data_IF_816211722969
#
_entry.id   IF_816211722969
#
_cell.length_a   1.000
_cell.length_b   1.000
_cell.length_c   1.000
_cell.angle_alpha   90.00
_cell.angle_beta   90.00
_cell.angle_gamma   90.00
#
_symmetry.space_group_name_H-M   'P 1'
#
loop_
_entity.id
_entity.type
_entity.pdbx_description
1 polymer ?
#
# COMPACT_ATOMS: atom_id res chain seq x y z
N UNK A 1 -12.64 -9.39 17.04
CA UNK A 1 -13.41 -9.06 16.82
C UNK A 1 -14.38 -8.14 17.68
N UNK A 2 -14.57 -8.70 18.84
CA UNK A 2 -15.36 -7.62 19.37
C UNK A 2 -15.17 -6.37 19.88
N UNK A 3 -13.61 -5.99 20.08
CA UNK A 3 -13.34 -4.84 19.86
C UNK A 3 -13.51 -3.71 19.16
N UNK A 4 -13.56 -4.29 17.38
CA UNK A 4 -13.36 -3.80 16.49
C UNK A 4 -14.78 -3.49 16.42
N UNK A 5 -15.79 -4.11 16.22
CA UNK A 5 -17.30 -4.53 16.74
C UNK A 5 -17.61 -3.15 17.52
N UNK A 6 -17.12 -3.05 18.98
CA UNK A 6 -17.48 -1.66 19.54
C UNK A 6 -17.08 -0.67 18.97
N UNK A 7 -15.76 -0.15 18.40
CA UNK A 7 -14.71 0.68 17.99
C UNK A 7 -15.78 1.28 16.54
N UNK A 8 -16.15 0.00 15.89
CA UNK A 8 -17.52 1.01 14.58
C UNK A 8 -18.92 0.91 15.20
N UNK A 9 -19.66 0.65 16.36
CA UNK A 9 -20.93 1.04 17.16
C UNK A 9 -19.99 2.44 17.82
N UNK A 10 -19.37 2.65 18.41
CA UNK A 10 -19.17 4.25 18.64
C UNK A 10 -18.53 5.27 18.03
N UNK A 11 -18.19 4.60 16.65
CA UNK A 11 -17.70 5.82 15.95
C UNK A 11 -19.47 5.91 14.94
N UNK A 12 -20.44 5.31 14.93
CA UNK A 12 -21.64 5.57 14.63
C UNK A 12 -22.48 6.31 15.33
N UNK A 13 -22.45 5.92 16.87
CA UNK A 13 -23.16 6.58 17.77
C UNK A 13 -22.77 8.16 17.97
N UNK A 14 -21.28 8.07 17.73
CA UNK A 14 -21.03 9.34 18.00
C UNK A 14 -20.24 10.04 16.85
N UNK A 15 -20.25 9.85 15.92
CA UNK A 15 -19.59 10.30 14.54
C UNK A 15 -18.30 10.84 14.90
N UNK A 16 -17.62 10.23 15.57
CA UNK A 16 -15.99 9.91 15.50
C UNK A 16 -15.12 10.21 14.22
N UNK A 17 -14.46 10.97 14.02
CA UNK A 17 -13.25 10.27 12.91
C UNK A 17 -12.03 9.63 14.40
N UNK A 18 -11.73 8.23 13.53
CA UNK A 18 -10.98 7.40 13.89
C UNK A 18 -9.60 7.32 13.18
N UNK A 19 -8.25 7.11 13.71
CA UNK A 19 -7.34 6.88 13.10
C UNK A 19 -6.64 5.81 14.11
N UNK A 20 -7.09 4.99 12.94
CA UNK A 20 -6.16 3.31 13.64
C UNK A 20 -5.11 2.74 12.80
N UNK A 21 -3.86 3.08 13.58
CA UNK A 21 -2.42 2.43 13.22
C UNK A 21 -2.31 1.21 13.61
N UNK A 22 -2.12 -0.08 12.43
CA UNK A 22 -2.05 -1.21 12.65
C UNK A 22 -1.17 -1.56 11.61
N UNK A 23 -0.70 -2.72 11.04
CA UNK A 23 0.32 -3.60 10.18
C UNK A 23 -0.64 -4.90 9.73
N UNK A 24 -2.01 -4.84 10.20
CA UNK A 24 -2.96 -6.13 9.53
C UNK A 24 -3.69 -5.56 8.98
N UNK A 25 -3.80 -5.90 7.71
CA UNK A 25 -3.94 -5.56 6.72
C UNK A 25 -5.81 -6.26 6.51
N UNK A 26 -5.67 -7.00 7.33
CA UNK A 26 -7.27 -7.92 7.53
C UNK A 26 -7.99 -6.85 8.36
N UNK A 27 -7.33 -6.59 9.58
CA UNK A 27 -8.58 -4.94 10.34
C UNK A 27 -8.73 -4.01 9.39
N UNK A 28 -7.78 -3.56 8.84
CA UNK A 28 -7.56 -1.94 8.16
C UNK A 28 -8.70 -2.13 6.97
N UNK A 29 -8.62 -3.53 5.99
CA UNK A 29 -9.68 -3.92 5.13
C UNK A 29 -10.82 -3.86 5.60
N UNK A 30 -11.60 -4.21 6.77
CA UNK A 30 -12.64 -4.34 7.72
C UNK A 30 -13.20 -3.05 8.07
N UNK A 31 -12.05 -2.48 8.77
CA UNK A 31 -12.69 -1.46 9.69
C UNK A 31 -12.49 0.32 8.67
N UNK A 32 -11.54 -0.03 8.26
CA UNK A 32 -10.79 1.54 7.82
C UNK A 32 -12.09 1.81 6.48
N UNK A 33 -12.18 3.07 6.46
CA UNK A 33 -12.68 4.03 5.11
C UNK A 33 -11.92 4.45 3.81
N UNK A 34 -10.58 4.88 4.65
CA UNK A 34 -9.51 5.56 4.47
C UNK A 34 -7.76 4.59 4.35
N UNK A 35 -7.36 4.51 3.91
CA UNK A 35 -5.57 3.78 4.03
C UNK A 35 -4.40 4.80 3.90
N UNK A 36 -3.62 5.13 4.55
CA UNK A 36 -2.67 5.77 4.02
C UNK A 36 -1.17 4.80 4.80
N UNK A 37 -1.43 4.48 3.52
CA UNK A 37 0.74 3.27 3.44
C UNK A 37 1.31 4.08 4.00
N UNK A 38 2.46 3.75 5.02
CA UNK A 38 3.48 4.41 5.67
C UNK A 38 4.56 3.50 5.13
N UNK A 39 5.79 4.38 4.74
CA UNK A 39 6.99 3.46 4.75
C UNK A 39 8.14 4.98 4.95
N UNK A 40 9.06 4.08 5.77
CA UNK A 40 10.73 5.15 6.26
C UNK A 40 9.94 6.50 6.87
N UNK A 41 8.54 6.50 7.40
CA UNK A 41 8.20 7.80 8.29
C UNK A 41 7.39 8.92 7.17
N UNK A 42 7.18 8.08 5.97
CA UNK A 42 6.40 8.85 4.93
C UNK A 42 5.30 7.97 4.77
N UNK A 43 4.13 9.00 4.21
CA UNK A 43 3.00 7.97 3.36
C UNK A 43 3.03 8.45 1.85
N UNK A 44 3.15 6.93 1.67
CA UNK A 44 3.79 6.91 0.00
C UNK A 44 2.24 6.30 -0.61
N UNK A 45 1.39 6.10 -0.06
CA UNK A 45 0.09 5.95 -0.91
C UNK A 45 -1.39 6.39 0.22
N UNK A 46 -2.12 7.25 -0.62
CA UNK A 46 -3.16 7.17 -0.29
C UNK A 46 -4.21 7.27 -0.72
N UNK A 47 -5.66 6.65 -0.24
CA UNK A 47 -6.59 6.31 -0.77
C UNK A 47 -7.91 6.22 0.25
N UNK A 48 -9.29 5.95 -0.33
CA UNK A 48 -10.28 5.22 -0.10
C UNK A 48 -9.27 3.41 0.40
N UNK A 49 -10.09 2.47 1.06
CA UNK A 49 -9.58 0.96 0.79
C UNK A 49 -10.11 0.36 -0.36
N UNK A 50 -10.85 0.55 -1.20
CA UNK A 50 -11.00 0.14 -2.16
C UNK A 50 -9.95 0.42 -3.10
N UNK A 51 -9.63 1.85 -3.26
CA UNK A 51 -8.70 1.56 -4.38
C UNK A 51 -7.24 1.31 -3.75
N UNK A 52 -7.02 1.52 -2.55
CA UNK A 52 -5.23 0.87 -2.64
C UNK A 52 -5.59 -0.18 -2.16
N UNK A 53 -6.03 -1.19 -2.15
CA UNK A 53 -6.19 -2.68 -2.26
C UNK A 53 -6.80 -3.23 -3.64
N UNK A 54 -7.85 -2.78 -4.30
CA UNK A 54 -8.31 -3.23 -5.50
C UNK A 54 -6.89 -2.43 -6.71
N UNK A 55 -6.67 -1.34 -6.48
CA UNK A 55 -5.57 -0.35 -7.53
C UNK A 55 -4.87 -0.14 -6.98
N UNK A 56 -3.75 -0.72 -6.27
CA UNK A 56 -2.20 -0.57 -5.81
C UNK A 56 -1.96 0.11 -6.58
N UNK A 57 -0.90 1.73 -6.53
CA UNK A 57 -0.06 2.20 -7.44
C UNK A 57 1.38 1.99 -6.78
N UNK A 58 1.87 1.81 -5.58
CA UNK A 58 3.16 2.14 -5.02
C UNK A 58 3.64 1.02 -5.06
N UNK A 59 4.98 0.69 -5.53
CA UNK A 59 5.50 -0.70 -5.36
C UNK A 59 5.67 -1.79 -4.00
N UNK A 60 5.78 -0.77 -3.14
CA UNK A 60 5.55 -1.29 -1.83
C UNK A 60 4.50 -2.06 -1.15
N UNK A 61 3.46 -0.61 -1.75
CA UNK A 61 2.00 -1.84 -1.54
C UNK A 61 1.77 -2.49 -1.96
N UNK A 62 2.12 -3.03 -3.15
CA UNK A 62 2.04 -4.47 -4.06
C UNK A 62 2.95 -5.68 -2.76
N UNK A 63 3.58 -5.26 -2.36
CA UNK A 63 4.85 -6.29 -1.82
C UNK A 63 4.23 -6.50 -1.09
N UNK A 64 3.48 -5.89 0.22
CA UNK A 64 2.44 -5.74 1.17
C UNK A 64 1.30 -6.56 0.94
N UNK A 65 0.27 -6.25 -0.06
CA UNK A 65 -0.68 -7.21 -0.26
C UNK A 65 -0.03 -8.18 -0.87
N UNK A 66 0.56 -8.30 -1.67
CA UNK A 66 1.02 -9.91 -2.19
C UNK A 66 1.83 -11.03 -0.86
N UNK A 67 2.20 -10.34 -0.20
CA UNK A 67 2.66 -11.30 1.41
C UNK A 67 1.30 -11.55 2.21
N UNK A 68 -0.02 -10.87 2.09
CA UNK A 68 -1.09 -11.71 2.43
C UNK A 68 -1.24 -13.27 2.63
N UNK A 69 -0.93 -13.86 3.31
CA UNK A 69 -1.38 -15.36 3.20
C UNK A 69 -2.50 -15.73 2.27
N UNK A 70 -3.82 -15.16 2.56
CA UNK A 70 -4.93 -15.37 1.40
C UNK A 70 -5.15 -14.82 0.08
N UNK A 71 -3.90 -14.38 -0.72
CA UNK A 71 -3.47 -13.99 -1.65
C UNK A 71 -2.56 -15.04 -2.37
N UNK A 72 -1.94 -16.12 -1.25
CA UNK A 72 -0.78 -16.45 -1.80
C UNK A 72 -1.28 -17.94 -2.55
N UNK A 73 -0.78 -18.44 -3.51
CA UNK A 73 -1.29 -19.62 -4.46
C UNK A 73 -0.29 -20.48 -3.89
N UNK A 74 -0.66 -21.81 -3.74
CA UNK A 74 -0.71 -22.90 -3.06
C UNK A 74 1.02 -23.01 -3.11
N UNK A 75 1.80 -22.67 -4.57
CA UNK A 75 2.85 -22.81 -5.32
C UNK A 75 3.26 -21.28 -5.15
N UNK A 76 3.00 -20.46 -5.29
CA UNK A 76 3.61 -19.14 -5.58
C UNK A 76 4.68 -18.82 -4.56
N UNK A 77 5.86 -18.47 -4.85
CA UNK A 77 7.11 -18.05 -3.51
C UNK A 77 6.61 -16.58 -3.17
N UNK A 78 6.40 -16.54 -1.68
CA UNK A 78 5.73 -15.47 -1.33
C UNK A 78 6.76 -14.28 -1.61
N UNK A 79 6.02 -12.88 -2.04
CA UNK A 79 6.94 -12.01 -2.15
C UNK A 79 7.76 -11.50 -1.47
N UNK A 80 8.50 -11.22 -1.11
CA UNK A 80 9.86 -11.19 -0.42
C UNK A 80 10.23 -9.55 -0.58
N UNK A 81 10.17 -8.72 0.39
CA UNK A 81 10.95 -7.64 -0.20
C UNK A 81 12.50 -7.83 0.18
N UNK A 82 13.29 -7.68 -0.30
CA UNK A 82 14.88 -7.48 -0.06
C UNK A 82 15.28 -6.69 0.82
N UNK A 83 16.44 -6.44 1.35
CA UNK A 83 16.90 -5.60 1.96
C UNK A 83 16.04 -5.18 3.53
N UNK A 84 17.11 -4.28 4.01
CA UNK A 84 16.58 -3.14 5.06
C UNK A 84 16.01 -2.33 4.97
N UNK A 85 15.10 -1.57 5.55
CA UNK A 85 14.71 -0.56 5.55
C UNK A 85 15.84 0.85 5.57
N UNK A 86 15.66 1.75 5.18
CA UNK A 86 16.35 2.41 5.40
C UNK A 86 16.48 3.55 6.98
N UNK A 87 17.93 3.47 7.61
CA UNK A 87 18.33 4.10 8.44
C UNK A 87 17.21 5.86 8.53
N UNK A 88 16.92 5.88 9.96
CA UNK A 88 15.86 7.06 9.40
C UNK A 88 16.64 7.75 10.62
N UNK A 89 18.23 7.90 10.97
CA UNK A 89 18.94 8.85 11.59
C UNK A 89 20.02 9.68 10.52
N UNK A 90 19.65 9.12 8.99
CA UNK A 90 20.80 9.40 7.71
C UNK A 90 19.32 10.47 6.85
N UNK A 91 19.59 11.00 6.36
CA UNK A 91 19.29 12.09 5.31
C UNK A 91 19.25 11.24 4.01
N UNK A 92 17.61 10.86 3.57
CA UNK A 92 17.80 9.63 2.56
C UNK A 92 17.49 10.85 1.26
N UNK A 93 18.27 10.71 0.28
CA UNK A 93 18.59 11.44 -1.19
C UNK A 93 17.40 10.25 -1.76
N UNK A 94 16.68 11.03 -2.50
CA UNK A 94 15.70 10.44 -3.55
C UNK A 94 14.84 9.67 -3.10
N UNK A 95 13.98 8.53 -3.44
CA UNK A 95 13.35 7.82 -2.95
C UNK A 95 13.45 6.53 -2.27
N UNK A 96 12.69 6.92 -0.78
CA UNK A 96 13.35 6.04 0.43
C UNK A 96 13.24 4.84 -0.08
N UNK A 97 12.40 3.97 -0.65
CA UNK A 97 11.80 2.98 -0.97
C UNK A 97 12.89 1.92 -2.36
N UNK A 98 13.25 2.82 -3.03
CA UNK A 98 14.53 2.88 -4.15
C UNK A 98 15.48 1.81 -4.13
N UNK A 99 16.10 1.63 -2.75
CA UNK A 99 17.05 0.34 -2.49
C UNK A 99 16.33 -0.71 -2.73
N UNK A 100 14.99 -1.08 -2.15
CA UNK A 100 13.85 -2.24 -2.32
C UNK A 100 13.11 -2.24 -3.29
N UNK A 101 13.26 -1.37 -3.86
CA UNK A 101 12.59 -1.22 -5.39
C UNK A 101 12.86 -2.15 -6.28
N UNK A 102 12.47 -2.92 -7.27
CA UNK A 102 12.69 -4.00 -7.88
C UNK A 102 12.57 -3.35 -9.55
N UNK A 103 11.65 -1.89 -9.63
CA UNK A 103 11.56 -1.27 -10.28
C UNK A 103 12.12 0.09 -10.50
N UNK A 104 13.00 0.35 -9.63
CA UNK A 104 13.38 1.62 -9.08
C UNK A 104 14.03 2.10 -10.82
N UNK A 105 13.88 3.16 -10.76
CA UNK A 105 14.65 3.96 -12.18
C UNK A 105 16.02 5.18 -11.21
N UNK A 106 16.53 5.18 -12.34
CA UNK A 106 17.89 6.52 -11.77
C UNK A 106 17.36 7.51 -11.24
N UNK A 107 15.36 8.07 -11.97
CA UNK A 107 15.36 9.29 -10.67
C UNK A 107 15.31 9.13 -9.44
N UNK A 108 14.71 7.66 -9.35
CA UNK A 108 14.26 7.02 -7.96
C UNK A 108 15.30 7.35 -6.81
N UNK A 109 16.85 7.63 -7.61
CA UNK A 109 18.49 7.38 -6.42
C UNK A 109 18.49 9.03 -6.28
N UNK A 110 17.72 9.64 -7.27
CA UNK A 110 17.91 11.39 -7.13
C UNK A 110 17.40 12.35 -6.48
N UNK A 111 15.80 12.29 -6.98
CA UNK A 111 15.09 12.97 -6.78
C UNK A 111 13.87 12.51 -5.91
N UNK A 112 13.07 12.83 -4.93
CA UNK A 112 12.26 12.05 -3.80
C UNK A 112 10.88 12.20 -5.11
N UNK A 113 10.35 11.02 -5.16
CA UNK A 113 9.03 11.25 -5.70
C UNK A 113 7.81 12.42 -5.09
N UNK A 114 7.31 13.18 -5.98
CA UNK A 114 6.03 14.04 -5.64
C UNK A 114 4.83 13.31 -5.26
N UNK A 115 4.08 13.39 -4.41
CA UNK A 115 2.81 13.12 -4.45
C UNK A 115 1.80 12.99 -5.74
N UNK A 116 1.47 11.98 -6.15
CA UNK A 116 0.67 12.11 -7.92
C UNK A 116 -0.79 11.71 -7.38
N UNK A 117 -1.71 11.96 -8.16
CA UNK A 117 -3.23 11.75 -7.92
C UNK A 117 -3.50 11.04 -9.31
N UNK A 118 -4.08 10.12 -8.58
CA UNK A 118 -4.25 8.84 -9.98
C UNK A 118 -5.82 8.93 -9.94
N UNK A 119 -6.76 9.34 -8.57
CA UNK A 119 -8.45 9.54 -8.77
C UNK A 119 -8.43 11.10 -8.18
N UNK A 120 -9.77 11.37 -7.66
CA UNK A 120 -9.99 12.70 -6.86
C UNK A 120 -9.28 12.15 -5.64
N UNK A 121 -9.39 11.01 -5.51
CA UNK A 121 -9.31 10.63 -3.65
C UNK A 121 -7.81 9.63 -3.55
N UNK A 122 -6.89 9.04 -4.48
CA UNK A 122 -6.37 8.45 -4.45
C UNK A 122 -4.89 8.70 -5.27
N UNK A 123 -3.36 8.87 -4.40
CA UNK A 123 -2.65 9.72 -4.05
C UNK A 123 -1.46 8.62 -4.15
N UNK A 124 -0.62 8.67 -4.69
CA UNK A 124 0.43 7.71 -4.73
C UNK A 124 2.19 8.33 -4.94
N UNK A 125 3.01 8.06 -4.25
CA UNK A 125 3.75 8.83 -4.02
C UNK A 125 5.00 8.04 -4.94
N UNK A 126 5.24 7.72 -6.20
CA UNK A 126 6.17 7.31 -6.79
C UNK A 126 6.06 7.85 -8.48
N UNK A 127 7.66 7.48 -9.10
CA UNK A 127 7.92 7.81 -10.29
C UNK A 127 7.69 6.91 -11.55
N UNK A 128 6.95 6.02 -11.34
CA UNK A 128 6.37 5.23 -11.98
C UNK A 128 4.69 5.98 -12.18
N UNK A 129 4.69 6.43 -11.89
CA UNK A 129 3.12 7.39 -11.94
C UNK A 129 3.42 9.06 -12.73
N UNK A 130 4.97 9.27 -13.34
CA UNK A 130 5.32 10.13 -14.65
C UNK A 130 4.86 9.80 -15.49
N UNK A 131 4.51 10.36 -16.42
CA UNK A 131 3.82 10.42 -18.19
C UNK A 131 4.47 9.82 -18.71
N UNK A 132 5.72 10.36 -18.39
CA UNK A 132 7.71 10.15 -18.75
C UNK A 132 8.28 8.66 -18.30
N UNK A 133 7.64 7.88 -17.78
CA UNK A 133 7.72 6.69 -16.91
C UNK A 133 7.53 5.48 -17.83
N UNK A 134 8.81 4.55 -18.14
CA UNK A 134 8.22 3.41 -18.43
C UNK A 134 7.05 2.34 -18.20
N UNK A 135 6.06 2.11 -19.08
CA UNK A 135 5.28 1.49 -18.55
C UNK A 135 5.65 -0.12 -18.16
N UNK A 136 5.04 -0.59 -16.58
CA UNK A 136 5.63 -1.92 -16.51
C UNK A 136 4.38 -2.38 -15.93
N UNK A 137 4.27 -3.33 -16.21
CA UNK A 137 3.14 -4.39 -15.52
C UNK A 137 3.29 -4.56 -14.26
N UNK A 138 1.65 -4.57 -13.75
CA UNK A 138 2.36 -4.86 -12.02
C UNK A 138 1.93 -6.13 -11.85
N UNK A 139 2.93 -6.92 -10.63
CA UNK A 139 3.38 -8.49 -11.08
C UNK A 139 2.43 -9.63 -10.63
N UNK A 140 2.52 -10.27 -11.53
CA UNK A 140 1.67 -11.55 -10.93
C UNK A 140 0.47 -11.74 -10.36
N UNK A 141 1.10 -11.67 -8.14
CA UNK A 141 0.77 -11.48 -7.63
C UNK A 141 -1.06 -10.00 -6.95
N UNK A 142 -0.47 -8.97 -8.07
CA UNK A 142 -1.14 -8.14 -7.90
C UNK A 142 -2.16 -8.22 -9.54
N UNK A 143 -2.21 -8.31 -10.05
CA UNK A 143 -2.70 -8.74 -11.42
C UNK A 143 -3.82 -9.63 -10.53
N UNK A 144 -5.49 -8.96 -11.38
CA UNK A 144 -6.77 -9.19 -10.35
C UNK A 144 -6.54 -9.73 -9.03
N UNK A 145 -5.80 -8.69 -8.31
CA UNK A 145 -5.90 -8.65 -7.05
C UNK A 145 -7.12 -8.39 -6.84
N UNK A 146 -8.52 -7.44 -6.88
CA UNK A 146 -9.65 -7.38 -6.69
C UNK A 146 -10.07 -8.88 -6.65
N UNK A 147 -10.36 -9.47 -7.47
CA UNK A 147 -10.88 -11.00 -7.64
C UNK A 147 -10.09 -11.85 -6.44
N UNK A 148 -8.95 -11.52 -6.16
CA UNK A 148 -8.61 -12.52 -5.16
C UNK A 148 -9.21 -12.29 -3.75
N UNK A 149 -9.01 -10.86 -4.04
CA UNK A 149 -9.38 -10.14 -1.89
C UNK A 149 -10.83 -10.36 -2.09
N UNK A 150 -11.85 -10.35 -2.84
CA UNK A 150 -12.75 -10.48 -2.88
C UNK A 150 -13.46 -12.24 -2.24
N UNK A 151 -12.54 -12.98 -3.13
CA UNK A 151 -12.66 -14.31 -2.52
C UNK A 151 -11.89 -14.51 -1.18
N UNK A 152 -11.21 -14.11 -0.75
CA UNK A 152 -10.32 -13.82 0.06
C UNK A 152 -11.06 -13.59 1.30
N UNK A 153 -12.10 -12.58 1.72
CA UNK A 153 -12.79 -11.64 2.43
C UNK A 153 -14.04 -11.97 2.39
N UNK A 154 -14.45 -12.35 1.49
CA UNK A 154 -16.13 -12.73 1.52
C UNK A 154 -16.77 -11.60 1.04
N UNK A 155 -16.15 -10.55 0.53
CA UNK A 155 -16.78 -9.37 0.13
C UNK A 155 -17.57 -9.08 -1.09
#
# INVERSE_FOLDING_TARGET
AQILELIKELQKDFNYTIVFITHDLGVVANVADRVAVMYAGQIIELGTVEEVFYDPRHPYTWALLSSLPQLAQKDAKLYSITGTPPSLYKDVVGDAFAPRNPYCMKIDTLLEPPMFQVTETHYAKTWLLDPKAPRIEKPEGIQDIHEKLRKAFNI
#
